data_IF_880507842608
#
_entry.id   IF_880507842608
#
_cell.length_a   1.000
_cell.length_b   1.000
_cell.length_c   1.000
_cell.angle_alpha   90.00
_cell.angle_beta   90.00
_cell.angle_gamma   90.00
#
_symmetry.space_group_name_H-M   'P 1'
#
loop_
_entity.id
_entity.type
_entity.pdbx_description
1 polymer ?
#
# COMPACT_ATOMS: atom_id res chain seq x y z
N UNK A 1 14.94 -32.21 25.94
CA UNK A 1 14.11 -30.88 25.94
C UNK A 1 14.62 -29.70 26.24
N UNK A 2 15.00 -29.07 25.07
CA UNK A 2 15.74 -27.69 25.14
C UNK A 2 13.49 -26.36 25.06
N UNK A 3 13.86 -25.35 26.11
CA UNK A 3 13.12 -24.61 26.35
C UNK A 3 13.34 -23.78 24.79
N UNK A 4 11.89 -23.06 24.06
CA UNK A 4 11.74 -22.53 23.78
C UNK A 4 11.24 -20.94 24.51
N UNK A 5 12.30 -20.30 24.36
CA UNK A 5 12.07 -18.96 25.26
C UNK A 5 11.64 -17.82 24.44
N UNK A 6 10.20 -17.49 24.90
CA UNK A 6 9.55 -16.67 24.57
C UNK A 6 9.76 -15.17 25.18
N UNK A 7 10.07 -14.09 23.96
CA UNK A 7 10.54 -12.94 23.88
C UNK A 7 9.02 -12.10 24.43
N UNK A 8 9.35 -11.17 25.50
CA UNK A 8 7.97 -10.90 26.05
C UNK A 8 7.45 -9.82 25.61
N UNK A 9 6.31 -9.33 25.00
CA UNK A 9 5.80 -8.11 24.14
C UNK A 9 5.16 -7.23 25.35
N UNK A 10 5.82 -5.83 25.58
CA UNK A 10 5.27 -4.89 26.16
C UNK A 10 4.10 -4.03 25.57
N UNK A 11 3.09 -3.54 26.76
CA UNK A 11 1.68 -2.79 26.03
C UNK A 11 1.03 -2.37 24.82
N UNK A 12 2.60 -1.45 24.32
CA UNK A 12 2.66 -0.59 23.18
C UNK A 12 3.31 -1.75 21.43
N UNK A 13 3.00 -3.15 21.84
CA UNK A 13 3.48 -3.51 20.53
C UNK A 13 4.62 -3.62 20.32
N UNK A 14 5.77 -3.11 20.85
CA UNK A 14 7.60 -3.47 20.89
C UNK A 14 8.15 -4.55 21.17
N UNK A 15 8.55 -5.22 20.31
CA UNK A 15 9.55 -6.26 20.44
C UNK A 15 11.07 -5.75 20.81
N UNK A 16 11.42 -5.82 22.00
CA UNK A 16 12.49 -5.40 22.67
C UNK A 16 13.39 -6.48 23.05
N UNK A 17 14.59 -6.56 22.24
CA UNK A 17 15.80 -7.86 21.98
C UNK A 17 16.13 -7.46 23.54
N UNK A 18 16.63 -8.83 24.37
CA UNK A 18 17.71 -8.51 25.47
C UNK A 18 18.73 -7.62 24.98
N UNK A 19 19.02 -6.40 25.77
CA UNK A 19 19.85 -5.45 25.25
C UNK A 19 19.19 -3.82 25.29
N UNK A 20 17.64 -3.94 25.06
CA UNK A 20 16.86 -2.52 25.02
C UNK A 20 17.27 -1.61 24.29
N UNK A 21 17.68 -2.45 22.70
CA UNK A 21 17.63 -1.57 21.30
C UNK A 21 16.45 -1.77 20.83
N UNK A 22 15.63 -0.54 20.63
CA UNK A 22 14.53 -0.74 19.64
C UNK A 22 14.88 -1.28 18.63
N UNK A 23 14.67 -2.33 18.03
CA UNK A 23 14.64 -3.08 16.68
C UNK A 23 14.44 -2.31 15.50
N UNK A 24 13.07 -1.34 15.81
CA UNK A 24 12.75 -0.45 14.60
C UNK A 24 14.11 0.82 13.97
N UNK A 25 14.84 1.07 14.95
CA UNK A 25 15.59 2.14 15.18
C UNK A 25 17.12 1.26 14.87
N UNK A 26 17.26 -0.30 14.79
CA UNK A 26 17.98 -0.91 14.25
C UNK A 26 18.84 -0.74 13.06
N UNK A 27 20.11 -0.39 12.59
CA UNK A 27 20.46 0.19 11.30
C UNK A 27 20.47 -1.74 10.30
N UNK A 28 20.41 -2.84 11.15
CA UNK A 28 20.44 -3.67 10.09
C UNK A 28 19.10 -4.46 10.25
N UNK A 29 18.27 -4.16 10.84
CA UNK A 29 16.43 -4.15 10.51
C UNK A 29 15.93 -3.26 9.85
N UNK A 30 16.80 -2.03 9.62
CA UNK A 30 16.34 -1.49 8.16
C UNK A 30 16.81 -1.90 7.19
N UNK A 31 18.14 -2.42 6.73
CA UNK A 31 18.62 -2.73 5.36
C UNK A 31 18.34 -4.05 5.41
N UNK A 32 17.41 -5.10 6.29
CA UNK A 32 17.21 -6.04 5.91
C UNK A 32 15.52 -6.00 5.14
N UNK A 33 14.51 -4.85 5.88
CA UNK A 33 13.35 -5.08 5.53
C UNK A 33 13.90 -4.06 3.74
N UNK A 34 14.57 -3.12 3.73
CA UNK A 34 14.84 -2.93 2.30
C UNK A 34 15.67 -3.71 1.17
N UNK A 35 15.96 -4.33 1.86
CA UNK A 35 16.45 -5.69 0.72
C UNK A 35 15.35 -6.69 0.78
N UNK A 36 14.51 -6.97 1.74
CA UNK A 36 13.01 -7.61 1.07
C UNK A 36 12.35 -7.28 0.31
N UNK A 37 11.83 -5.70 0.26
CA UNK A 37 11.13 -5.44 -0.33
C UNK A 37 11.48 -5.05 -1.85
N UNK A 38 12.57 -4.90 -1.87
CA UNK A 38 13.73 -4.94 -3.25
C UNK A 38 13.40 -6.31 -3.80
N UNK A 39 13.95 -7.36 -3.35
CA UNK A 39 13.18 -8.70 -3.42
C UNK A 39 11.93 -9.31 -4.10
N UNK A 40 10.92 -8.41 -3.27
CA UNK A 40 9.77 -9.03 -3.99
C UNK A 40 9.17 -8.04 -5.05
N UNK A 41 9.80 -6.76 -5.03
CA UNK A 41 9.48 -5.84 -6.55
C UNK A 41 10.12 -6.63 -6.98
N UNK A 42 11.47 -7.28 -7.47
CA UNK A 42 12.06 -7.86 -8.86
C UNK A 42 11.29 -8.98 -8.54
N UNK A 43 10.85 -10.28 -7.45
CA UNK A 43 10.10 -11.15 -8.26
C UNK A 43 8.78 -10.96 -8.70
N UNK A 44 7.94 -9.90 -8.65
CA UNK A 44 6.77 -9.84 -8.86
C UNK A 44 6.63 -9.49 -10.43
N UNK A 45 7.68 -8.51 -10.44
CA UNK A 45 8.19 -8.06 -12.74
C UNK A 45 7.90 -9.19 -13.22
N UNK A 46 8.43 -10.48 -12.64
CA UNK A 46 8.66 -12.00 -13.93
C UNK A 46 7.48 -12.75 -13.14
N UNK A 47 6.91 -12.09 -11.78
CA UNK A 47 5.96 -14.16 -11.68
C UNK A 47 4.95 -13.48 -10.57
N UNK A 48 3.88 -14.01 -10.83
CA UNK A 48 2.83 -13.95 -9.86
C UNK A 48 2.66 -14.33 -8.93
N UNK A 49 2.32 -13.03 -8.12
CA UNK A 49 2.10 -13.05 -6.10
C UNK A 49 2.28 -14.00 -5.45
N UNK A 50 0.75 -15.48 -6.07
CA UNK A 50 0.46 -16.43 -5.81
C UNK A 50 2.22 -17.30 -5.56
N UNK A 51 2.62 -17.39 -7.28
CA UNK A 51 3.41 -18.53 -7.21
C UNK A 51 4.90 -18.22 -6.14
N UNK A 52 4.81 -16.72 -6.50
CA UNK A 52 6.03 -16.17 -4.85
C UNK A 52 6.18 -17.30 -3.69
N UNK A 53 7.31 -17.95 -3.24
CA UNK A 53 7.47 -18.11 -1.53
C UNK A 53 8.41 -17.50 -0.73
N UNK A 54 8.55 -17.22 0.11
CA UNK A 54 9.24 -17.16 0.83
C UNK A 54 10.65 -17.37 0.89
N UNK A 55 10.64 -18.83 0.74
CA UNK A 55 11.82 -19.02 -0.01
C UNK A 55 12.31 -18.16 -0.80
N UNK A 56 11.99 -18.26 -2.10
CA UNK A 56 12.46 -17.02 -3.04
C UNK A 56 12.40 -15.61 -2.90
N UNK A 57 11.77 -15.07 -1.58
CA UNK A 57 12.11 -14.03 -1.57
C UNK A 57 13.47 -13.49 -0.57
N UNK A 58 13.74 -14.57 0.23
CA UNK A 58 14.46 -14.60 0.92
C UNK A 58 15.86 -15.42 -0.03
N UNK A 59 16.09 -15.56 -0.71
CA UNK A 59 17.31 -16.01 -1.70
C UNK A 59 17.83 -15.02 -2.57
N UNK A 60 16.95 -14.21 -2.67
CA UNK A 60 16.78 -13.32 -3.38
C UNK A 60 17.35 -12.14 -2.65
N UNK A 61 16.77 -11.49 -1.57
CA UNK A 61 17.20 -10.55 -0.66
C UNK A 61 18.45 -10.82 0.05
N UNK A 62 19.05 -12.17 -0.17
CA UNK A 62 20.56 -12.87 0.55
C UNK A 62 19.91 -12.93 1.95
N UNK A 63 18.99 -12.90 2.65
CA UNK A 63 18.66 -12.69 4.03
C UNK A 63 18.23 -14.59 4.55
N UNK A 64 18.62 -14.45 5.97
CA UNK A 64 17.79 -15.79 6.29
C UNK A 64 16.78 -16.02 6.46
N UNK A 65 15.78 -16.93 6.84
CA UNK A 65 14.06 -17.14 6.70
C UNK A 65 13.89 -16.56 8.44
N UNK A 66 15.20 -16.82 9.45
CA UNK A 66 14.52 -15.93 10.85
C UNK A 66 14.79 -14.52 10.74
N UNK A 67 15.27 -14.05 9.84
CA UNK A 67 15.67 -12.48 9.56
C UNK A 67 14.42 -11.88 8.80
N UNK A 68 14.10 -12.92 7.87
CA UNK A 68 12.33 -12.20 7.03
C UNK A 68 11.33 -12.28 8.51
N UNK A 69 11.12 -13.15 9.24
CA UNK A 69 10.31 -13.26 10.02
C UNK A 69 10.19 -12.61 11.17
N UNK A 70 11.13 -11.45 11.48
CA UNK A 70 11.88 -10.62 12.25
C UNK A 70 10.82 -9.72 11.85
N UNK A 71 10.43 -9.64 10.59
CA UNK A 71 9.29 -8.39 9.73
C UNK A 71 7.98 -8.32 9.50
N UNK A 72 8.15 -9.34 8.90
CA UNK A 72 6.69 -10.45 8.35
C UNK A 72 6.22 -11.37 8.65
N UNK A 73 5.07 -11.82 9.31
CA UNK A 73 4.92 -13.18 9.71
C UNK A 73 4.80 -14.33 8.29
N UNK A 74 4.12 -14.03 7.12
CA UNK A 74 4.13 -14.73 6.21
C UNK A 74 4.42 -13.26 4.47
N UNK A 75 3.93 -13.58 3.68
CA UNK A 75 3.95 -12.75 2.19
C UNK A 75 3.07 -12.33 1.98
N UNK A 76 2.10 -12.42 2.70
CA UNK A 76 1.01 -11.52 2.82
C UNK A 76 0.82 -10.09 3.61
N UNK A 77 1.09 -10.64 4.95
CA UNK A 77 1.81 -9.98 6.09
C UNK A 77 2.32 -8.13 5.50
N UNK A 78 3.33 -9.02 4.47
CA UNK A 78 4.19 -7.93 3.89
C UNK A 78 3.79 -6.95 2.71
N UNK A 79 2.66 -7.35 2.39
CA UNK A 79 1.69 -7.24 1.01
C UNK A 79 0.95 -5.87 1.80
N UNK A 80 0.44 -6.34 2.88
CA UNK A 80 -0.42 -5.62 4.44
C UNK A 80 0.20 -4.32 4.49
N UNK A 81 1.62 -4.36 4.82
CA UNK A 81 2.37 -3.50 5.76
C UNK A 81 2.97 -2.80 4.82
N UNK A 82 3.16 -3.08 3.03
CA UNK A 82 3.20 -2.03 2.05
C UNK A 82 1.80 -0.87 1.74
N UNK A 83 0.93 -1.64 1.63
CA UNK A 83 -0.81 -1.11 1.72
C UNK A 83 -0.64 -0.37 2.54
N UNK A 84 -0.55 -0.53 3.90
CA UNK A 84 -0.76 0.70 5.10
C UNK A 84 0.28 1.56 5.03
N UNK A 85 1.35 1.32 5.06
CA UNK A 85 2.60 2.24 4.88
C UNK A 85 2.13 3.03 3.95
N UNK A 86 1.82 2.80 2.20
CA UNK A 86 1.29 3.98 1.42
C UNK A 86 0.30 4.75 1.90
N UNK A 87 -0.97 4.20 2.60
CA UNK A 87 -2.18 4.58 2.70
C UNK A 87 -1.92 5.89 3.65
N UNK A 88 -0.86 5.35 4.90
CA UNK A 88 -0.93 6.61 5.96
C UNK A 88 0.11 7.72 5.67
N UNK A 89 1.24 7.13 4.07
CA UNK A 89 1.48 8.69 4.09
C UNK A 89 1.07 8.88 2.96
N UNK A 90 0.13 8.69 1.90
CA UNK A 90 -0.70 9.18 1.53
C UNK A 90 -1.62 10.63 2.33
N UNK A 91 -2.56 9.73 3.59
CA UNK A 91 -3.07 10.35 4.83
C UNK A 91 -2.20 11.74 4.93
N UNK A 92 -0.98 11.70 5.52
CA UNK A 92 -0.01 12.62 6.17
C UNK A 92 0.29 13.69 4.94
N UNK A 93 0.06 12.97 3.70
CA UNK A 93 0.13 14.17 2.78
C UNK A 93 -0.92 15.53 2.70
N UNK A 94 -2.24 14.63 3.19
CA UNK A 94 -3.62 15.32 2.77
C UNK A 94 -3.56 16.34 4.11
N UNK A 95 -3.37 15.74 5.72
CA UNK A 95 -3.29 16.38 6.99
C UNK A 95 -2.66 17.40 7.07
N UNK A 96 -1.84 17.26 6.38
CA UNK A 96 -0.32 18.18 6.47
C UNK A 96 -0.71 19.65 5.44
N UNK A 97 -1.85 19.56 5.02
CA UNK A 97 -2.05 20.59 3.98
C UNK A 97 -1.52 20.75 2.85
N UNK A 98 0.12 20.01 2.57
CA UNK A 98 0.57 20.05 1.35
C UNK A 98 0.25 20.08 0.06
N UNK A 99 -1.45 19.67 0.41
CA UNK A 99 -2.02 19.69 -0.76
C UNK A 99 -2.93 20.82 -0.59
N UNK A 100 -2.41 21.97 -0.79
CA UNK A 100 -3.29 23.49 -0.21
C UNK A 100 -4.69 23.61 -1.38
N UNK A 101 -4.26 23.07 -2.30
CA UNK A 101 -5.69 23.03 -3.74
C UNK A 101 -6.26 21.77 -4.11
N UNK A 102 -7.17 21.84 -4.03
CA UNK A 102 -8.29 20.34 -4.53
C UNK A 102 -7.64 19.88 -5.65
N UNK A 103 -6.83 19.94 -6.56
CA UNK A 103 -6.89 19.84 -7.95
C UNK A 103 -5.59 18.52 -8.10
N UNK A 104 -4.68 18.57 -6.99
CA UNK A 104 -3.45 17.30 -7.06
C UNK A 104 -3.49 16.33 -6.11
N UNK A 105 -4.84 15.67 -5.48
CA UNK A 105 -4.97 15.05 -4.35
C UNK A 105 -4.66 13.36 -5.39
N UNK A 106 -5.12 13.04 -6.54
CA UNK A 106 -4.72 12.33 -7.30
C UNK A 106 -3.94 11.88 -8.04
N UNK A 107 -3.45 13.05 -8.34
CA UNK A 107 -1.40 13.59 -9.07
C UNK A 107 -0.59 12.90 -7.68
N UNK A 108 -0.51 13.59 -6.59
CA UNK A 108 0.26 12.83 -5.42
C UNK A 108 0.28 11.77 -5.01
N UNK A 109 -0.70 11.02 -4.99
CA UNK A 109 -1.07 9.69 -5.02
C UNK A 109 -1.07 8.99 -6.25
N UNK A 110 -0.68 9.20 -7.27
CA UNK A 110 0.23 8.09 -8.56
C UNK A 110 1.35 8.58 -8.33
N UNK A 111 2.01 9.85 -8.01
CA UNK A 111 3.53 10.14 -7.88
C UNK A 111 3.99 9.11 -6.63
N UNK A 112 3.18 9.48 -5.72
CA UNK A 112 3.62 8.33 -4.61
C UNK A 112 3.88 7.07 -4.90
N UNK A 113 2.67 6.69 -5.56
CA UNK A 113 2.72 5.35 -6.47
C UNK A 113 4.00 4.91 -7.50
N UNK A 114 4.34 5.42 -8.29
CA UNK A 114 5.07 5.33 -9.31
C UNK A 114 6.90 5.40 -8.08
N UNK A 115 7.11 6.68 -6.85
CA UNK A 115 8.09 6.87 -6.07
C UNK A 115 8.21 5.39 -5.46
N UNK A 116 7.45 5.28 -4.31
CA UNK A 116 7.64 4.52 -2.88
C UNK A 116 7.08 3.70 -3.18
N UNK A 117 5.98 3.63 -3.63
CA UNK A 117 4.76 2.63 -3.44
C UNK A 117 4.82 1.50 -5.27
N UNK A 118 6.13 0.99 -5.70
CA UNK A 118 6.33 0.36 -6.36
C UNK A 118 5.75 -1.21 -5.92
N UNK A 119 6.54 -1.82 -4.99
CA UNK A 119 5.66 -3.02 -4.61
C UNK A 119 3.99 -2.82 -4.63
N UNK A 120 3.43 -1.94 -4.30
CA UNK A 120 1.87 -1.74 -4.49
C UNK A 120 1.64 -1.53 -5.54
N UNK A 121 2.09 -1.29 -6.60
CA UNK A 121 1.55 -0.86 -8.31
C UNK A 121 1.69 -2.37 -8.55
N UNK A 122 2.75 -2.71 -8.38
CA UNK A 122 3.05 -4.82 -9.11
C UNK A 122 1.57 -5.39 -8.52
N UNK A 123 1.26 -5.10 -6.77
CA UNK A 123 0.61 -5.83 -5.94
C UNK A 123 -1.34 -5.33 -6.95
N UNK A 124 -1.50 -4.12 -7.80
CA UNK A 124 -2.35 -3.64 -7.93
C UNK A 124 -2.30 -4.04 -9.66
N UNK A 125 -1.33 -4.48 -10.26
CA UNK A 125 -1.08 -5.30 -11.53
C UNK A 125 -1.81 -6.66 -11.96
N UNK A 126 -1.57 -7.54 -12.91
CA UNK A 126 -2.28 -8.42 -13.02
C UNK A 126 -1.03 -9.30 -12.17
N UNK A 127 -0.16 -9.38 -12.13
CA UNK A 127 0.73 -10.04 -11.30
C UNK A 127 0.38 -10.27 -9.72
N UNK A 128 -0.59 -9.05 -8.95
CA UNK A 128 -0.95 -9.29 -7.78
C UNK A 128 -2.51 -10.36 -7.57
N UNK A 129 -2.50 -10.66 -6.77
CA UNK A 129 -3.35 -11.94 -6.12
C UNK A 129 -4.64 -11.15 -6.20
N UNK A 130 -5.91 -11.81 -6.68
CA UNK A 130 -7.37 -11.04 -6.33
C UNK A 130 -7.42 -11.13 -5.11
N UNK A 131 -7.33 -11.55 -4.29
CA UNK A 131 -7.23 -11.72 -2.19
C UNK A 131 -6.85 -10.00 -2.35
N UNK A 132 -5.68 -10.20 -2.85
CA UNK A 132 -4.95 -8.49 -2.69
C UNK A 132 -5.13 -7.48 -3.13
N UNK A 133 -6.09 -7.71 -4.05
CA UNK A 133 -6.39 -6.53 -5.13
C UNK A 133 -8.08 -6.18 -4.45
N UNK A 134 -8.37 -7.76 -3.97
CA UNK A 134 -9.63 -6.92 -3.22
C UNK A 134 -9.68 -6.34 -1.99
N UNK A 135 -8.49 -6.96 -0.97
CA UNK A 135 -8.21 -6.05 0.05
C UNK A 135 -7.63 -4.41 -0.36
N UNK A 136 -6.84 -4.27 -1.56
CA UNK A 136 -6.91 -3.19 -1.87
C UNK A 136 -7.80 -2.09 -2.36
N UNK A 137 -8.74 -2.76 -3.03
CA UNK A 137 -10.28 -1.96 -3.04
C UNK A 137 -10.98 -1.63 -2.08
N UNK A 138 -11.15 -2.44 -0.99
CA UNK A 138 -11.93 -2.25 0.31
C UNK A 138 -10.74 -0.89 1.17
N UNK A 139 -9.66 -1.31 1.24
CA UNK A 139 -8.84 0.10 1.65
C UNK A 139 -9.01 1.13 1.10
N UNK A 140 -8.52 1.01 0.25
CA UNK A 140 -9.48 2.51 -0.73
C UNK A 140 -10.85 2.74 -0.52
N UNK A 141 -11.45 2.28 -0.76
CA UNK A 141 -13.27 2.53 -0.25
C UNK A 141 -13.30 3.27 1.37
N UNK A 142 -12.36 2.01 2.55
CA UNK A 142 -12.32 2.97 3.39
C UNK A 142 -11.57 4.26 3.83
N UNK A 143 -10.93 4.32 2.86
CA UNK A 143 -9.59 5.62 3.24
C UNK A 143 -10.50 6.87 2.50
N UNK A 144 -11.13 6.63 1.37
CA UNK A 144 -12.18 7.46 0.64
C UNK A 144 -13.22 8.24 1.54
N UNK A 145 -13.95 7.14 2.25
CA UNK A 145 -14.38 7.39 3.10
C UNK A 145 -14.36 8.14 4.29
N UNK A 146 -13.55 7.84 5.12
CA UNK A 146 -13.11 8.82 6.00
C UNK A 146 -11.89 9.73 5.85
N UNK A 147 -10.87 9.75 5.36
CA UNK A 147 -10.11 10.86 4.45
C UNK A 147 -10.82 11.82 3.69
N UNK A 148 -11.21 11.14 2.30
CA UNK A 148 -11.53 11.83 1.32
C UNK A 148 -12.60 12.68 1.20
N UNK A 149 -13.74 11.97 1.57
CA UNK A 149 -15.12 12.35 1.16
C UNK A 149 -15.36 13.95 2.15
N UNK A 150 -14.99 13.82 3.87
CA UNK A 150 -15.28 14.94 3.99
C UNK A 150 -14.68 16.29 3.52
N UNK A 151 -13.39 16.26 2.80
CA UNK A 151 -13.09 17.25 1.91
C UNK A 151 -13.63 17.64 0.77
N UNK A 152 -14.98 16.79 0.41
CA UNK A 152 -15.78 16.96 -0.72
C UNK A 152 -17.21 18.04 -0.39
N UNK A 153 -17.54 18.23 -1.39
CA UNK A 153 -19.15 18.91 -1.20
C UNK A 153 -19.90 17.78 -1.11
N UNK A 154 -20.02 16.93 -1.80
CA UNK A 154 -20.74 15.74 -2.27
C UNK A 154 -21.57 15.44 -0.89
N UNK A 155 -22.88 15.64 -1.57
CA UNK A 155 -23.84 14.71 -0.22
C UNK A 155 -24.68 13.44 -0.46
N UNK A 156 -24.81 12.83 0.29
CA UNK A 156 -25.51 12.10 0.00
C UNK A 156 -27.27 11.24 0.85
N UNK A 157 -28.20 11.05 0.08
CA UNK A 157 -29.58 11.40 0.87
C UNK A 157 -29.71 10.20 1.88
N UNK A 158 -29.05 9.15 1.63
CA UNK A 158 -28.86 8.47 2.57
C UNK A 158 -27.48 7.23 3.00
N UNK A 159 -27.36 6.61 4.16
CA UNK A 159 -26.48 5.40 3.85
C UNK A 159 -26.40 4.43 2.82
N UNK A 160 -27.47 4.21 2.05
CA UNK A 160 -27.43 3.20 1.01
C UNK A 160 -26.71 4.15 -0.07
N UNK A 161 -26.81 5.14 -0.86
CA UNK A 161 -26.31 6.18 -1.60
C UNK A 161 -24.75 6.13 -1.65
N UNK A 162 -24.66 6.62 -0.47
CA UNK A 162 -23.14 6.80 -0.18
C UNK A 162 -22.15 5.25 0.20
N UNK A 163 -23.29 4.18 0.47
CA UNK A 163 -22.17 2.78 0.47
C UNK A 163 -21.72 2.59 -1.26
N UNK A 164 -23.13 2.89 -2.26
CA UNK A 164 -22.78 2.34 -3.97
C UNK A 164 -21.97 3.67 -4.09
N UNK A 165 -22.01 4.63 -3.97
CA UNK A 165 -21.08 5.19 -3.87
C UNK A 165 -19.96 5.69 -3.96
N UNK A 166 -19.02 5.09 -2.98
CA UNK A 166 -18.23 4.90 -2.62
C UNK A 166 -17.50 3.57 -2.73
N UNK A 167 -18.54 2.26 -3.22
CA UNK A 167 -17.87 1.26 -3.90
C UNK A 167 -17.67 1.32 -5.47
N UNK A 168 -18.58 1.99 -6.04
CA UNK A 168 -18.80 2.67 -7.59
C UNK A 168 -17.05 3.21 -7.95
N UNK A 169 -16.85 3.98 -7.20
CA UNK A 169 -15.91 5.49 -7.33
C UNK A 169 -14.55 4.99 -6.64
N UNK A 170 -14.54 3.60 -5.97
CA UNK A 170 -13.29 2.83 -5.70
C UNK A 170 -12.79 2.06 -6.65
N UNK A 171 -13.71 1.42 -7.36
CA UNK A 171 -13.87 0.59 -8.31
C UNK A 171 -13.00 1.03 -9.33
N UNK A 172 -13.55 2.37 -9.97
CA UNK A 172 -13.65 3.38 -11.04
C UNK A 172 -11.97 3.56 -11.05
N UNK A 173 -11.55 3.86 -9.56
CA UNK A 173 -10.34 4.68 -9.46
C UNK A 173 -9.33 3.21 -9.68
N UNK A 174 -9.97 2.46 -9.20
CA UNK A 174 -8.76 0.61 -9.05
C UNK A 174 -8.53 1.14 -10.65
N UNK A 175 -9.57 0.03 -11.01
CA UNK A 175 -9.63 0.04 -12.82
C UNK A 175 -8.81 1.34 -13.63
N UNK A 176 -8.82 2.50 -13.09
CA UNK A 176 -8.41 2.82 -14.31
C UNK A 176 -6.52 2.93 -13.78
N UNK A 177 -6.13 2.76 -12.59
CA UNK A 177 -4.77 2.66 -12.22
C UNK A 177 -4.28 1.46 -12.77
N UNK A 178 -5.44 0.42 -12.36
CA UNK A 178 -4.57 -0.84 -12.80
C UNK A 178 -4.34 -1.21 -14.09
N UNK A 179 -5.30 -0.55 -15.08
CA UNK A 179 -5.27 -0.74 -16.57
C UNK A 179 -3.50 0.62 -17.02
N UNK A 180 -3.79 1.23 -16.70
CA UNK A 180 -2.34 2.28 -16.45
C UNK A 180 -0.66 1.46 -15.96
N UNK A 181 -1.10 0.75 -15.11
CA UNK A 181 0.12 0.03 -14.67
C UNK A 181 0.44 -1.01 -15.40
N UNK A 182 -0.91 -1.83 -16.01
CA UNK A 182 -0.46 -3.25 -17.25
C UNK A 182 -0.17 -2.76 -18.32
N UNK A 183 -0.55 -0.93 -18.88
CA UNK A 183 -0.20 -1.20 -20.32
C UNK A 183 1.10 -0.78 -19.86
N UNK A 184 1.98 -0.52 -19.20
CA UNK A 184 3.28 0.01 -18.89
C UNK A 184 3.62 1.75 -18.74
N UNK A 185 2.65 2.21 -17.84
CA UNK A 185 2.59 3.05 -17.56
C UNK A 185 3.09 4.78 -18.33
N UNK A 186 2.22 4.66 -19.62
CA UNK A 186 2.51 4.89 -21.14
C UNK A 186 2.28 6.64 -21.07
N UNK A 187 1.46 6.74 -20.19
CA UNK A 187 0.87 7.94 -20.26
C UNK A 187 1.60 8.61 -18.65
N UNK A 188 1.93 9.96 -18.82
CA UNK A 188 1.93 10.75 -17.14
C UNK A 188 1.05 10.78 -16.34
N UNK A 189 1.47 10.71 -15.04
CA UNK A 189 0.47 10.72 -13.92
C UNK A 189 -0.81 11.99 -14.07
N UNK A 190 -0.22 13.18 -14.82
CA UNK A 190 -0.93 14.53 -15.32
C UNK A 190 -1.93 14.14 -16.00
N UNK A 191 -1.45 13.43 -17.55
CA UNK A 191 -2.60 12.77 -18.56
C UNK A 191 -3.37 11.73 -17.89
N UNK A 192 -3.05 11.20 -16.48
CA UNK A 192 -4.22 10.19 -16.23
C UNK A 192 -5.06 10.68 -15.53
N UNK A 193 -4.76 12.04 -14.45
CA UNK A 193 -5.33 12.40 -13.50
C UNK A 193 -6.65 13.42 -14.83
N UNK A 194 -6.08 13.75 -15.85
CA UNK A 194 -7.01 14.60 -16.67
C UNK A 194 -8.23 14.03 -17.54
N UNK A 195 -7.77 12.40 -17.71
CA UNK A 195 -8.50 11.85 -17.92
C UNK A 195 -9.98 11.44 -17.33
N UNK A 196 -9.16 10.98 -15.87
CA UNK A 196 -10.26 10.97 -14.88
C UNK A 196 -11.35 12.29 -14.38
N UNK A 197 -10.65 13.35 -14.41
CA UNK A 197 -11.22 14.33 -13.82
C UNK A 197 -12.45 15.09 -14.90
N UNK A 198 -12.19 14.79 -16.57
CA UNK A 198 -13.17 14.60 -17.85
C UNK A 198 -14.27 13.71 -17.63
N UNK A 199 -13.88 12.88 -16.94
CA UNK A 199 -15.30 11.62 -16.37
C UNK A 199 -16.19 12.11 -14.95
N UNK A 200 -14.82 12.31 -14.51
CA UNK A 200 -15.51 12.53 -13.12
C UNK A 200 -14.99 13.89 -12.63
N UNK A 201 -15.99 14.72 -12.29
CA UNK A 201 -15.97 15.60 -11.78
C UNK A 201 -16.73 16.04 -10.14
N UNK A 202 -15.55 16.29 -9.39
CA UNK A 202 -15.81 16.69 -7.63
C UNK A 202 -15.68 17.77 -7.64
N UNK A 203 -16.74 18.50 -6.74
CA UNK A 203 -16.08 20.10 -6.16
C UNK A 203 -15.43 19.10 -4.92
N UNK A 204 -14.15 19.91 -4.36
CA UNK A 204 -13.73 19.74 -3.06
C UNK A 204 -14.26 21.50 -2.61
N UNK A 205 -14.29 21.33 -1.03
CA UNK A 205 -14.69 22.08 -0.17
C UNK A 205 -13.48 22.91 -0.39
#
# INVERSE_FOLDING_TARGET
MKKCDNGQIDKIGFYVARGGINMKKDLRYQKTKIAILRAIEVLLQNKDFEKISIKDICETAQVSRSAFYLHYTDKYDLAKQCQLELVETGNRFIKERVITKRDKLMLTMLNLLLGEGKVMALLISSHGSSEIQESIRAVMRQNMQKNILPLTNIKFANSTEERYFLSFFSNAIFGVIQEWINSGQKESPEEIVALVDKNFSFEFK
#
